data_IF_862241053611
#
_entry.id   IF_862241053611
#
_cell.length_a   1.000
_cell.length_b   1.000
_cell.length_c   1.000
_cell.angle_alpha   90.00
_cell.angle_beta   90.00
_cell.angle_gamma   90.00
#
_symmetry.space_group_name_H-M   'P 1'
#
loop_
_entity.id
_entity.type
_entity.pdbx_description
1 polymer ?
#
# COMPACT_ATOMS: atom_id res chain seq x y z
N UNK A 1 5.22 4.23 37.67
CA UNK A 1 3.88 3.51 37.55
C UNK A 1 2.90 3.62 36.39
N UNK A 2 2.80 2.72 35.70
CA UNK A 2 1.49 3.49 34.80
C UNK A 2 0.29 3.46 35.62
N UNK A 3 -1.35 4.24 34.94
CA UNK A 3 -2.64 4.40 35.76
C UNK A 3 -3.09 2.91 35.61
N UNK A 4 -3.87 2.63 36.70
CA UNK A 4 -4.49 1.90 36.39
C UNK A 4 -5.24 1.36 35.63
N UNK A 5 -5.65 0.12 34.92
CA UNK A 5 -6.75 0.22 33.92
C UNK A 5 -7.93 0.63 34.62
N UNK A 6 -8.10 1.76 33.83
CA UNK A 6 -9.63 1.77 34.62
C UNK A 6 -10.93 0.88 33.48
N UNK A 7 -12.12 0.30 33.65
CA UNK A 7 -12.70 -0.42 32.90
C UNK A 7 -13.88 0.92 32.64
N UNK A 8 -14.39 0.44 31.16
CA UNK A 8 -15.23 1.30 30.99
C UNK A 8 -16.94 0.24 31.33
N UNK A 9 -17.35 1.56 31.43
CA UNK A 9 -19.14 1.37 31.56
C UNK A 9 -19.65 -0.06 30.97
N UNK A 10 -20.28 -1.09 31.83
CA UNK A 10 -20.80 -2.12 31.06
C UNK A 10 -21.80 -2.22 30.49
N UNK A 11 -21.24 -1.87 29.40
CA UNK A 11 -22.42 -2.33 28.28
C UNK A 11 -23.85 -3.44 28.18
N UNK A 12 -25.29 -3.13 28.05
CA UNK A 12 -25.90 -4.15 27.98
C UNK A 12 -25.75 -5.63 28.11
N UNK A 13 -25.96 -6.87 28.92
CA UNK A 13 -25.51 -7.93 29.01
C UNK A 13 -26.00 -8.99 27.54
N UNK A 14 -26.83 -8.21 26.84
CA UNK A 14 -27.67 -8.79 25.67
C UNK A 14 -26.70 -8.23 24.22
N UNK A 15 -26.09 -7.13 24.55
CA UNK A 15 -25.24 -6.78 23.52
C UNK A 15 -23.35 -7.35 23.57
N UNK A 16 -23.35 -7.95 22.67
CA UNK A 16 -21.79 -8.53 22.62
C UNK A 16 -20.87 -7.35 22.59
N UNK A 17 -19.16 -7.44 22.79
CA UNK A 17 -18.47 -6.42 22.99
C UNK A 17 -17.30 -6.63 21.75
N UNK A 18 -16.80 -5.32 21.63
CA UNK A 18 -15.87 -4.92 20.89
C UNK A 18 -14.41 -5.41 21.25
N UNK A 19 -14.04 -6.47 20.50
CA UNK A 19 -12.25 -6.99 20.51
C UNK A 19 -12.07 -5.69 19.69
N UNK A 20 -11.45 -4.81 20.12
CA UNK A 20 -10.15 -4.07 19.38
C UNK A 20 -10.31 -2.60 19.75
N UNK A 21 -10.10 -1.33 18.92
CA UNK A 21 -9.46 -1.57 17.35
C UNK A 21 -8.05 -1.82 17.45
N UNK A 22 -7.41 -2.61 16.89
CA UNK A 22 -5.87 -3.23 16.48
C UNK A 22 -5.22 -2.13 15.57
N UNK A 23 -4.32 -1.91 16.07
CA UNK A 23 -3.51 -1.23 15.51
C UNK A 23 -3.26 -1.31 14.06
N UNK A 24 -3.44 -0.77 13.16
CA UNK A 24 -3.05 -1.24 11.57
C UNK A 24 -1.56 -1.21 11.94
N UNK A 25 -0.75 -2.06 10.95
CA UNK A 25 1.02 -1.97 11.19
C UNK A 25 1.00 -0.57 9.96
N UNK A 26 1.04 0.35 10.06
CA UNK A 26 1.79 1.70 9.57
C UNK A 26 2.48 1.51 8.91
N UNK A 27 3.70 0.72 8.98
CA UNK A 27 4.63 0.80 8.17
C UNK A 27 4.11 0.38 6.70
N UNK A 28 3.24 -0.59 6.94
CA UNK A 28 3.15 -0.89 5.82
C UNK A 28 2.20 -0.63 4.65
N UNK A 29 1.27 0.04 5.04
CA UNK A 29 0.54 1.47 4.71
C UNK A 29 1.19 2.31 4.38
N UNK A 30 2.54 3.20 4.86
CA UNK A 30 3.74 4.05 4.41
C UNK A 30 3.75 3.24 3.19
N UNK A 31 4.52 1.73 3.40
CA UNK A 31 5.19 1.36 2.19
C UNK A 31 4.04 1.03 0.80
N UNK A 32 2.66 0.99 1.09
CA UNK A 32 1.76 0.34 -0.09
C UNK A 32 1.44 2.15 -0.66
N UNK A 33 1.39 2.77 -0.18
CA UNK A 33 0.80 3.91 -1.01
C UNK A 33 1.55 5.04 -2.08
N UNK A 34 3.26 4.61 -1.71
CA UNK A 34 4.15 5.35 -2.69
C UNK A 34 4.34 3.98 -3.69
N UNK A 35 3.84 2.66 -3.90
CA UNK A 35 3.77 1.72 -4.19
C UNK A 35 2.46 1.95 -5.16
N UNK A 36 1.53 2.36 -4.97
CA UNK A 36 0.10 2.68 -5.12
C UNK A 36 0.72 3.57 -6.36
N UNK A 37 1.06 5.41 -5.86
CA UNK A 37 1.63 6.00 -6.54
C UNK A 37 2.50 5.98 -7.79
N UNK A 38 3.58 5.45 -7.73
CA UNK A 38 4.17 4.60 -8.72
C UNK A 38 3.83 4.01 -9.86
N UNK A 39 3.07 3.05 -8.85
CA UNK A 39 2.54 1.74 -10.33
C UNK A 39 1.34 2.53 -11.04
N UNK A 40 0.36 3.45 -10.24
CA UNK A 40 -0.38 3.94 -11.34
C UNK A 40 0.49 4.63 -12.57
N UNK A 41 1.28 5.48 -12.16
CA UNK A 41 2.47 6.61 -12.99
C UNK A 41 2.48 5.44 -14.05
N UNK A 42 3.04 4.47 -13.61
CA UNK A 42 4.42 3.52 -14.42
C UNK A 42 3.23 2.83 -15.41
N UNK A 43 1.72 2.48 -15.14
CA UNK A 43 0.99 2.29 -16.06
C UNK A 43 0.55 3.06 -17.19
N UNK A 44 0.16 4.27 -16.61
CA UNK A 44 -0.22 5.30 -17.31
C UNK A 44 0.89 5.61 -18.45
N UNK A 45 2.07 5.48 -17.89
CA UNK A 45 3.31 5.69 -18.77
C UNK A 45 3.59 4.24 -20.56
N UNK A 46 2.85 3.17 -19.83
CA UNK A 46 3.11 2.04 -20.71
C UNK A 46 1.92 1.97 -21.18
N UNK A 47 0.73 2.80 -20.76
CA UNK A 47 -0.58 2.82 -22.09
C UNK A 47 -0.59 3.64 -22.91
N UNK A 48 0.44 4.84 -22.86
CA UNK A 48 0.59 5.42 -23.99
C UNK A 48 1.06 4.59 -25.48
N UNK A 49 0.03 5.01 -26.55
CA UNK A 49 0.58 4.03 -27.75
C UNK A 49 0.22 5.52 -28.58
N UNK A 50 0.92 5.39 -29.97
CA UNK A 50 0.48 5.91 -30.95
C UNK A 50 -0.14 5.43 -32.19
N UNK A 51 -1.08 5.64 -33.15
CA UNK A 51 -1.78 4.78 -34.13
C UNK A 51 -1.42 6.02 -35.27
N UNK A 52 -0.89 5.50 -36.50
CA UNK A 52 -1.02 6.06 -37.39
C UNK A 52 -2.10 5.32 -38.94
N UNK A 53 -3.20 5.90 -38.88
CA UNK A 53 -4.43 4.78 -39.74
C UNK A 53 -4.09 6.09 -40.93
N UNK A 54 -3.67 5.49 -42.34
CA UNK A 54 -4.43 6.45 -43.50
C UNK A 54 -5.34 5.25 -44.25
N UNK A 55 -6.62 6.37 -44.45
CA UNK A 55 -7.54 5.65 -45.50
C UNK A 55 -7.48 6.22 -46.34
N UNK A 56 -8.10 6.16 -47.85
CA UNK A 56 -8.19 6.30 -49.10
C UNK A 56 -7.42 7.69 -49.18
N UNK A 57 -7.64 9.28 -48.76
CA UNK A 57 -7.15 10.11 -49.52
C UNK A 57 -6.40 10.56 -47.70
N UNK A 58 -6.74 10.38 -46.68
CA UNK A 58 -6.66 10.80 -45.42
C UNK A 58 -5.47 10.27 -44.15
N UNK A 59 -4.76 10.58 -43.58
CA UNK A 59 -4.14 10.10 -42.34
C UNK A 59 -4.27 10.41 -41.52
N UNK A 60 -4.89 9.55 -40.23
CA UNK A 60 -5.20 10.02 -38.64
C UNK A 60 -3.70 9.71 -37.91
N UNK A 61 -3.00 10.52 -37.69
CA UNK A 61 -2.43 10.02 -36.19
C UNK A 61 -3.36 10.48 -35.06
N UNK A 62 -3.50 9.22 -34.29
CA UNK A 62 -4.06 9.21 -32.77
C UNK A 62 -3.48 9.34 -32.00
N UNK A 63 -2.64 9.60 -31.31
CA UNK A 63 -2.21 9.27 -29.98
C UNK A 63 -2.98 8.91 -28.85
N UNK A 64 -3.00 8.04 -28.21
CA UNK A 64 -4.29 7.09 -27.15
C UNK A 64 -3.17 7.48 -25.56
N UNK A 65 -3.33 8.33 -24.33
CA UNK A 65 -2.97 8.24 -23.81
C UNK A 65 -4.13 8.00 -22.29
N UNK A 66 -4.25 7.68 -21.57
CA UNK A 66 -5.46 7.14 -20.23
C UNK A 66 -5.97 8.26 -19.92
N UNK A 67 -5.33 9.10 -20.12
CA UNK A 67 -6.17 10.72 -19.32
C UNK A 67 -6.64 11.42 -20.84
N UNK A 68 -6.10 11.15 -22.34
CA UNK A 68 -6.38 12.30 -23.23
C UNK A 68 -6.11 11.15 -24.80
N UNK A 69 -7.20 11.43 -25.86
CA UNK A 69 -6.96 11.09 -27.32
C UNK A 69 -6.25 12.22 -27.99
N UNK A 70 -5.82 12.76 -28.66
CA UNK A 70 -4.69 13.40 -29.68
C UNK A 70 -5.22 13.01 -30.83
N UNK A 71 -5.88 13.46 -31.91
CA UNK A 71 -5.86 13.25 -33.22
C UNK A 71 -5.26 14.25 -33.85
N UNK A 72 -4.78 14.08 -35.12
CA UNK A 72 -4.07 14.57 -36.04
C UNK A 72 -4.56 14.05 -37.62
N UNK A 73 -5.15 14.53 -37.86
CA UNK A 73 -5.73 14.63 -39.66
C UNK A 73 -4.64 15.38 -40.65
N UNK A 74 -4.40 14.78 -41.38
CA UNK A 74 -3.54 15.13 -42.27
C UNK A 74 -3.56 14.84 -43.86
N UNK A 75 -4.26 15.03 -45.25
CA UNK A 75 -4.38 14.51 -46.38
C UNK A 75 -2.55 13.58 -46.42
N UNK A 76 -3.04 12.27 -47.29
CA UNK A 76 -2.25 11.23 -47.86
C UNK A 76 -0.76 11.92 -48.65
N UNK A 77 -1.61 12.87 -49.43
CA UNK A 77 -0.60 13.07 -50.57
C UNK A 77 0.47 14.80 -50.08
N UNK A 78 0.21 15.08 -48.73
CA UNK A 78 1.18 15.62 -48.50
C UNK A 78 1.82 14.49 -47.08
N UNK A 79 2.34 13.70 -47.03
CA UNK A 79 3.07 12.70 -46.25
C UNK A 79 3.58 12.54 -47.35
N UNK A 80 5.47 13.12 -47.53
CA UNK A 80 6.15 12.48 -48.33
C UNK A 80 7.04 11.59 -48.62
N UNK A 81 7.24 11.40 -46.49
CA UNK A 81 8.06 10.20 -46.23
C UNK A 81 8.05 10.32 -44.86
N UNK A 82 8.94 9.35 -43.99
CA UNK A 82 9.49 8.99 -42.53
C UNK A 82 10.79 8.64 -42.56
N UNK A 83 11.44 9.62 -41.37
CA UNK A 83 13.05 9.02 -41.10
C UNK A 83 12.75 9.00 -39.36
N UNK A 84 13.81 7.67 -39.22
CA UNK A 84 13.81 7.89 -37.08
C UNK A 84 14.99 8.37 -36.90
N UNK A 85 14.94 9.57 -36.37
CA UNK A 85 15.56 10.42 -35.58
C UNK A 85 16.57 9.44 -34.19
N UNK A 86 17.74 9.85 -33.35
CA UNK A 86 17.73 8.78 -32.82
C UNK A 86 18.12 10.55 -31.28
N UNK A 87 17.03 10.38 -30.23
CA UNK A 87 17.26 11.69 -29.90
C UNK A 87 17.99 11.09 -28.51
N UNK A 88 19.20 11.36 -28.32
CA UNK A 88 19.99 11.40 -26.98
C UNK A 88 19.71 12.36 -25.72
N UNK A 89 19.78 11.76 -24.72
CA UNK A 89 18.67 12.47 -23.66
C UNK A 89 19.64 11.93 -22.27
N UNK A 90 19.90 12.57 -21.34
CA UNK A 90 20.81 12.18 -20.09
C UNK A 90 19.72 10.97 -19.03
N UNK A 91 18.95 10.21 -20.06
CA UNK A 91 18.58 9.28 -19.43
C UNK A 91 18.98 7.91 -20.67
N UNK A 92 19.97 8.14 -22.08
CA UNK A 92 19.63 7.49 -22.63
C UNK A 92 19.59 7.53 -24.25
N UNK A 93 19.31 6.80 -25.48
CA UNK A 93 19.34 6.85 -26.40
C UNK A 93 17.67 6.68 -26.83
N UNK A 94 17.50 7.90 -27.00
CA UNK A 94 16.02 7.09 -27.40
C UNK A 94 15.51 7.44 -29.54
N UNK A 95 14.72 6.53 -29.89
CA UNK A 95 14.27 6.90 -31.19
C UNK A 95 13.04 7.62 -31.26
N UNK A 96 13.15 8.75 -32.32
CA UNK A 96 11.68 9.58 -32.76
C UNK A 96 11.56 9.18 -33.71
N UNK A 97 10.22 8.77 -34.12
CA UNK A 97 9.72 8.81 -36.13
C UNK A 97 9.71 10.23 -36.34
N UNK A 98 10.28 10.97 -37.07
CA UNK A 98 9.85 12.23 -38.04
C UNK A 98 8.86 11.99 -39.31
N UNK A 99 7.58 12.16 -39.38
CA UNK A 99 7.36 12.26 -40.60
C UNK A 99 7.08 13.72 -41.34
N UNK A 100 7.16 13.60 -43.04
CA UNK A 100 7.45 14.94 -43.09
C UNK A 100 6.08 15.21 -44.33
N UNK A 101 5.16 15.76 -43.63
CA UNK A 101 4.05 16.60 -43.79
C UNK A 101 4.74 17.80 -44.33
N UNK A 102 3.46 18.38 -45.74
CA UNK A 102 4.03 19.30 -46.68
C UNK A 102 5.12 20.21 -46.08
N UNK A 103 5.79 19.39 -46.59
CA UNK A 103 7.80 19.97 -46.00
C UNK A 103 8.42 20.32 -44.59
N UNK A 104 6.91 20.29 -43.79
CA UNK A 104 6.78 20.17 -42.63
C UNK A 104 7.22 19.15 -41.17
N UNK A 105 8.26 19.16 -40.90
CA UNK A 105 8.56 17.89 -39.48
C UNK A 105 7.21 17.91 -38.81
N UNK A 106 7.22 16.67 -38.70
CA UNK A 106 5.58 15.75 -37.65
C UNK A 106 6.52 14.85 -37.11
N UNK A 107 6.54 15.34 -35.57
CA UNK A 107 7.05 14.29 -34.66
C UNK A 107 6.23 13.44 -34.38
N UNK A 108 6.80 11.93 -33.96
CA UNK A 108 5.85 11.07 -33.21
C UNK A 108 6.49 10.77 -31.83
N UNK A 109 5.38 10.40 -31.47
CA UNK A 109 5.82 10.20 -29.71
C UNK A 109 7.60 9.08 -29.95
N UNK A 110 8.41 9.33 -28.56
CA UNK A 110 9.75 8.67 -28.58
C UNK A 110 9.37 7.72 -28.35
N UNK A 111 10.27 6.33 -28.61
CA UNK A 111 10.16 4.77 -28.63
C UNK A 111 11.68 4.57 -28.58
N UNK A 112 11.43 2.59 -28.52
CA UNK A 112 13.10 2.22 -28.24
C UNK A 112 13.61 2.71 -29.97
N UNK A 113 14.74 2.82 -29.68
CA UNK A 113 15.77 3.37 -31.39
C UNK A 113 15.38 1.70 -32.46
N UNK A 114 15.03 0.48 -32.06
CA UNK A 114 14.86 -0.80 -32.98
C UNK A 114 13.32 -0.54 -33.57
N UNK A 115 12.32 0.11 -32.41
CA UNK A 115 11.09 0.46 -32.83
C UNK A 115 10.39 1.59 -33.99
N UNK A 116 11.36 2.58 -33.54
CA UNK A 116 11.46 3.80 -34.38
C UNK A 116 12.07 3.68 -35.83
N UNK A 117 12.85 3.09 -35.82
CA UNK A 117 13.83 2.54 -37.56
C UNK A 117 12.52 1.47 -38.33
N UNK A 118 11.75 0.81 -37.34
CA UNK A 118 10.76 -0.40 -37.95
C UNK A 118 9.94 0.42 -38.54
N UNK A 119 8.93 1.28 -37.37
CA UNK A 119 8.02 2.23 -38.22
C UNK A 119 8.31 3.01 -39.10
N UNK A 120 9.04 3.91 -39.16
CA UNK A 120 10.14 4.83 -39.96
C UNK A 120 9.65 4.05 -41.64
N UNK A 121 10.40 2.62 -41.03
CA UNK A 121 10.62 1.92 -42.64
C UNK A 121 9.65 1.74 -43.49
N UNK A 122 8.35 0.92 -42.27
CA UNK A 122 7.14 0.42 -42.75
C UNK A 122 6.43 1.66 -43.37
N UNK A 123 6.44 2.83 -42.61
CA UNK A 123 5.30 4.07 -43.41
C UNK A 123 6.30 4.43 -44.94
N UNK A 124 7.69 4.09 -44.66
CA UNK A 124 8.14 4.58 -46.08
C UNK A 124 7.85 3.47 -47.22
N UNK A 125 7.53 2.44 -46.94
CA UNK A 125 7.53 1.00 -47.37
C UNK A 125 5.72 1.69 -48.34
N UNK A 126 5.06 1.71 -47.50
CA UNK A 126 3.53 2.00 -47.81
C UNK A 126 3.11 3.16 -48.74
N UNK A 127 4.31 4.13 -48.10
CA UNK A 127 4.38 5.44 -49.39
C UNK A 127 4.63 5.27 -50.90
N UNK A 128 5.65 4.41 -50.37
CA UNK A 128 6.70 4.14 -52.02
C UNK A 128 6.08 3.10 -53.07
N UNK A 129 4.58 2.30 -52.11
CA UNK A 129 3.81 1.56 -53.04
C UNK A 129 2.15 2.03 -53.32
N UNK A 130 2.17 3.47 -52.97
CA UNK A 130 0.82 3.88 -52.92
C UNK A 130 -0.51 3.46 -52.22
N UNK A 131 -0.04 2.58 -51.13
CA UNK A 131 -1.45 2.34 -50.77
C UNK A 131 -1.99 3.28 -49.98
N UNK A 132 -3.02 2.89 -50.51
CA UNK A 132 -4.07 3.79 -49.95
C UNK A 132 -4.98 3.29 -48.47
N UNK A 133 -4.45 2.27 -48.25
CA UNK A 133 -4.66 1.71 -46.73
C UNK A 133 -4.12 0.86 -46.04
N UNK A 134 -3.51 1.74 -45.24
CA UNK A 134 -2.47 0.95 -43.71
C UNK A 134 -2.75 1.51 -42.87
N UNK A 135 -2.20 0.84 -41.44
CA UNK A 135 -2.21 1.04 -40.01
C UNK A 135 -1.23 0.68 -39.78
N UNK A 136 -0.39 2.13 -39.37
CA UNK A 136 1.01 1.72 -38.20
C UNK A 136 0.82 1.67 -36.86
N UNK A 137 1.35 0.82 -36.50
CA UNK A 137 0.90 0.77 -34.51
C UNK A 137 2.23 1.29 -34.10
N UNK A 138 2.77 2.73 -33.64
CA UNK A 138 3.64 2.36 -32.73
C UNK A 138 3.64 2.23 -31.07
N UNK A 139 3.91 1.04 -30.79
CA UNK A 139 3.67 0.61 -29.32
C UNK A 139 4.77 1.20 -28.72
N UNK A 140 4.49 1.72 -27.41
CA UNK A 140 5.43 2.15 -26.48
C UNK A 140 5.69 0.75 -25.78
N UNK A 141 7.52 0.97 -25.09
CA UNK A 141 7.88 -0.15 -24.35
C UNK A 141 6.73 -0.86 -23.22
N UNK A 142 6.57 -2.23 -23.54
CA UNK A 142 5.50 -2.47 -22.50
C UNK A 142 6.11 -2.74 -20.91
N UNK A 143 7.06 -2.38 -20.95
CA UNK A 143 7.89 -2.97 -19.43
C UNK A 143 7.59 -1.73 -18.45
N UNK A 144 7.04 -0.70 -18.65
CA UNK A 144 6.82 0.21 -17.92
C UNK A 144 5.36 -0.31 -17.27
N UNK A 145 4.21 -0.68 -18.17
CA UNK A 145 3.09 -0.75 -17.87
C UNK A 145 3.35 -2.32 -17.06
N UNK A 146 4.28 -3.27 -17.37
CA UNK A 146 4.61 -4.60 -16.74
C UNK A 146 4.84 -4.39 -14.85
N UNK A 147 6.24 -3.41 -14.93
CA UNK A 147 6.56 -2.57 -13.57
C UNK A 147 5.66 -1.90 -12.72
N UNK A 148 4.79 -1.46 -13.21
CA UNK A 148 3.56 -0.86 -12.70
C UNK A 148 2.63 -1.90 -12.36
N UNK A 149 2.10 -2.74 -12.92
CA UNK A 149 1.15 -3.75 -12.68
C UNK A 149 1.71 -4.70 -11.16
N UNK A 150 3.23 -4.62 -11.56
CA UNK A 150 3.63 -5.66 -10.42
C UNK A 150 3.92 -4.53 -9.04
N UNK A 151 3.81 -3.39 -9.27
CA UNK A 151 3.92 -2.06 -8.20
C UNK A 151 2.40 -2.24 -7.25
N UNK A 152 1.36 -2.23 -8.51
CA UNK A 152 0.08 -2.42 -7.49
C UNK A 152 -0.18 -3.67 -7.00
N UNK A 153 -0.13 -4.74 -7.59
CA UNK A 153 0.05 -6.37 -6.89
C UNK A 153 0.93 -6.00 -5.63
N UNK A 154 1.87 -6.03 -5.69
CA UNK A 154 2.86 -5.63 -4.31
C UNK A 154 2.15 -4.81 -3.25
N UNK A 155 1.37 -3.68 -3.71
CA UNK A 155 0.65 -2.78 -2.95
C UNK A 155 -0.31 -2.97 -2.40
N UNK A 156 -1.27 -3.65 -3.08
CA UNK A 156 -2.52 -4.38 -2.76
C UNK A 156 -2.15 -5.98 -1.89
N UNK A 157 -1.33 -6.32 -1.86
CA UNK A 157 -0.72 -7.87 -1.12
C UNK A 157 -0.46 -7.10 0.48
N UNK A 158 0.65 -6.13 0.34
CA UNK A 158 0.52 -4.99 1.57
C UNK A 158 -0.56 -4.38 2.18
N UNK A 159 -1.43 -3.77 1.41
CA UNK A 159 -2.73 -3.72 2.20
C UNK A 159 -3.24 -4.63 2.86
N UNK A 160 -3.23 -6.06 1.79
CA UNK A 160 -4.46 -6.78 2.44
C UNK A 160 -3.88 -7.77 3.86
N UNK A 161 -2.34 -7.50 3.65
CA UNK A 161 -1.55 -7.80 5.00
C UNK A 161 -1.90 -7.34 6.09
N UNK A 162 -1.99 -5.60 5.60
CA UNK A 162 -2.13 -5.02 6.87
C UNK A 162 -3.70 -5.04 7.29
N UNK A 163 -4.58 -4.98 6.51
CA UNK A 163 -5.89 -5.48 6.94
C UNK A 163 -6.24 -6.58 7.48
N UNK A 164 -5.33 -8.01 7.32
CA UNK A 164 -5.33 -9.21 7.79
C UNK A 164 -4.86 -8.89 9.84
N UNK A 165 -4.36 -7.66 9.97
CA UNK A 165 -3.82 -7.53 11.49
C UNK A 165 -4.67 -6.73 12.43
N UNK A 166 -5.42 -6.01 11.27
CA UNK A 166 -6.87 -4.76 11.71
C UNK A 166 -7.72 -4.44 12.02
N UNK A 167 -8.32 -3.73 12.55
CA UNK A 167 -10.05 -3.76 12.47
C UNK A 167 -10.31 -3.82 13.85
N UNK A 168 -11.62 -4.10 14.15
CA UNK A 168 -12.53 -4.71 15.27
C UNK A 168 -12.88 -5.86 15.33
N UNK A 169 -13.03 -6.79 16.19
CA UNK A 169 -13.96 -8.03 16.40
C UNK A 169 -15.18 -7.99 17.55
N UNK A 170 -16.38 -7.76 16.54
CA UNK A 170 -17.50 -7.72 17.67
C UNK A 170 -17.84 -9.36 17.93
N UNK A 171 -17.64 -9.58 19.49
CA UNK A 171 -18.08 -10.57 19.87
C UNK A 171 -19.42 -11.19 20.89
N UNK A 172 -19.94 -11.93 20.41
CA UNK A 172 -21.14 -12.38 21.07
C UNK A 172 -21.37 -13.54 21.28
N UNK A 173 -21.87 -13.96 23.02
CA UNK A 173 -21.97 -14.83 23.37
C UNK A 173 -22.92 -15.16 23.34
N UNK A 174 -23.30 -16.87 22.35
CA UNK A 174 -24.32 -17.16 22.20
C UNK A 174 -24.41 -19.03 22.75
N UNK A 175 -25.09 -19.22 23.76
CA UNK A 175 -25.43 -20.64 24.25
C UNK A 175 -23.82 -21.29 24.31
N UNK A 176 -23.67 -22.13 23.22
CA UNK A 176 -22.72 -23.28 23.53
C UNK A 176 -21.05 -22.44 22.91
N UNK A 177 -21.16 -21.16 22.53
CA UNK A 177 -20.18 -20.61 22.10
C UNK A 177 -20.04 -19.31 21.73
N UNK A 178 -19.05 -18.80 21.15
CA UNK A 178 -18.75 -17.30 21.15
C UNK A 178 -18.50 -17.15 19.37
N UNK A 179 -19.70 -16.21 19.28
CA UNK A 179 -19.43 -15.32 17.57
C UNK A 179 -18.88 -14.79 17.77
N UNK A 180 -18.41 -14.79 16.35
CA UNK A 180 -17.52 -13.18 16.21
C UNK A 180 -17.72 -12.89 15.07
N UNK A 181 -17.33 -11.49 14.68
CA UNK A 181 -17.36 -10.91 13.61
C UNK A 181 -16.40 -9.78 13.47
N UNK A 182 -15.50 -9.56 12.72
CA UNK A 182 -14.58 -9.17 11.98
C UNK A 182 -14.93 -8.13 11.41
N UNK A 183 -14.69 -6.90 11.74
CA UNK A 183 -15.11 -5.30 11.09
C UNK A 183 -13.80 -4.36 10.63
N UNK A 184 -13.82 -3.94 9.48
CA UNK A 184 -12.65 -2.86 8.90
C UNK A 184 -13.05 -1.75 8.44
N UNK A 185 -13.35 -0.83 9.10
CA UNK A 185 -13.65 0.14 8.64
C UNK A 185 -15.27 0.70 8.18
N UNK A 186 -15.79 -0.23 8.95
CA UNK A 186 -17.46 -0.68 8.94
C UNK A 186 -17.69 -2.20 7.58
N UNK A 187 -16.88 -2.60 7.12
CA UNK A 187 -17.12 -3.80 6.07
C UNK A 187 -16.48 -4.86 7.05
N UNK A 188 -17.53 -5.65 6.79
CA UNK A 188 -17.57 -7.24 7.21
C UNK A 188 -16.62 -7.87 6.99
N UNK A 189 -15.54 -8.47 7.08
CA UNK A 189 -14.33 -9.12 6.25
C UNK A 189 -14.44 -10.50 6.78
N UNK A 190 -14.82 -11.09 8.13
CA UNK A 190 -14.91 -12.48 8.63
C UNK A 190 -15.54 -12.61 9.57
N UNK A 191 -16.44 -13.72 9.46
CA UNK A 191 -17.07 -14.23 11.00
C UNK A 191 -17.12 -15.40 11.29
N UNK A 192 -17.09 -16.36 12.26
CA UNK A 192 -16.91 -17.18 13.13
C UNK A 192 -17.81 -18.08 14.05
N UNK A 193 -17.49 -18.69 14.55
CA UNK A 193 -17.88 -19.78 16.09
C UNK A 193 -16.78 -19.80 16.20
N UNK A 194 -16.42 -19.87 18.08
CA UNK A 194 -15.87 -20.64 18.54
C UNK A 194 -16.23 -21.08 19.56
N UNK A 195 -16.19 -22.36 19.88
CA UNK A 195 -17.10 -23.73 20.97
C UNK A 195 -16.46 -22.86 22.32
N UNK A 196 -17.59 -22.67 23.16
CA UNK A 196 -17.21 -22.56 24.42
C UNK A 196 -17.08 -24.02 25.66
N UNK A 197 -16.23 -24.36 26.28
CA UNK A 197 -16.10 -25.49 27.34
C UNK A 197 -17.37 -25.06 28.46
N UNK A 198 -17.94 -26.21 28.45
CA UNK A 198 -18.98 -25.52 29.82
C UNK A 198 -18.92 -25.28 31.12
N UNK A 199 -17.48 -25.60 31.43
CA UNK A 199 -17.22 -25.63 32.64
C UNK A 199 -16.56 -24.53 33.19
N UNK A 200 -16.56 -22.75 32.41
CA UNK A 200 -15.54 -21.85 32.28
C UNK A 200 -15.86 -21.26 33.92
N UNK A 201 -14.52 -20.90 34.24
CA UNK A 201 -14.08 -20.58 35.84
C UNK A 201 -13.76 -19.06 35.68
N UNK A 202 -12.64 -18.83 34.56
CA UNK A 202 -11.82 -17.48 34.17
C UNK A 202 -11.46 -17.29 32.45
N UNK A 203 -11.43 -16.07 32.56
CA UNK A 203 -10.80 -15.51 31.52
C UNK A 203 -9.55 -14.96 31.57
N UNK A 204 -8.11 -15.64 30.84
CA UNK A 204 -6.80 -15.16 31.10
C UNK A 204 -6.50 -14.69 29.86
N UNK A 205 -5.65 -14.14 29.68
CA UNK A 205 -5.04 -13.36 28.60
C UNK A 205 -3.60 -14.04 28.32
N UNK A 206 -3.64 -15.39 27.13
CA UNK A 206 -2.10 -16.04 26.63
C UNK A 206 -1.30 -15.04 25.31
N UNK A 207 0.01 -15.00 26.12
CA UNK A 207 0.90 -13.91 25.43
C UNK A 207 1.56 -15.07 24.57
N UNK A 208 1.63 -15.05 23.22
CA UNK A 208 2.53 -15.77 22.11
C UNK A 208 3.52 -15.03 21.40
N UNK A 209 4.90 -15.23 20.77
CA UNK A 209 5.47 -14.49 20.33
C UNK A 209 5.34 -15.20 18.66
N UNK A 210 5.31 -13.92 17.80
CA UNK A 210 5.24 -14.68 16.12
C UNK A 210 6.21 -13.89 15.19
N UNK A 211 6.82 -14.04 14.52
CA UNK A 211 7.42 -13.65 13.51
C UNK A 211 6.32 -13.27 12.24
N UNK A 212 6.45 -12.31 12.30
CA UNK A 212 5.39 -11.70 10.91
C UNK A 212 6.37 -11.76 9.51
N UNK A 213 5.39 -12.15 8.47
CA UNK A 213 6.02 -12.26 6.99
C UNK A 213 6.77 -11.36 6.68
N UNK A 214 7.12 -9.69 6.79
CA UNK A 214 7.81 -8.76 6.82
C UNK A 214 8.99 -8.83 8.06
N UNK A 215 8.71 -9.52 8.85
CA UNK A 215 10.08 -9.38 9.71
C UNK A 215 11.29 -9.71 9.66
N UNK A 216 12.62 -8.80 9.13
CA UNK A 216 13.82 -9.41 9.10
C UNK A 216 14.31 -10.56 9.77
N UNK A 217 14.93 -11.63 9.86
CA UNK A 217 15.92 -12.58 10.24
C UNK A 217 16.55 -12.26 11.91
N UNK A 218 16.79 -10.47 11.90
CA UNK A 218 17.30 -10.62 13.55
C UNK A 218 16.59 -9.00 13.67
N UNK A 219 15.15 -9.51 13.18
CA UNK A 219 14.13 -8.46 14.38
C UNK A 219 13.70 -9.37 15.24
N UNK A 220 13.55 -9.22 16.59
CA UNK A 220 12.83 -9.58 17.66
C UNK A 220 11.27 -9.63 17.11
N UNK A 221 10.82 -11.27 17.20
CA UNK A 221 9.77 -11.71 17.59
C UNK A 221 8.78 -10.70 17.69
N UNK A 222 7.84 -10.19 17.16
CA UNK A 222 6.18 -9.48 18.03
C UNK A 222 5.88 -10.65 19.00
N UNK A 223 5.12 -8.97 20.28
CA UNK A 223 4.41 -10.39 21.19
C UNK A 223 2.99 -9.93 20.77
N UNK A 224 2.28 -11.46 20.67
CA UNK A 224 0.72 -11.23 20.40
C UNK A 224 0.14 -11.96 21.66
N UNK A 225 -1.28 -11.45 22.42
CA UNK A 225 -2.42 -12.01 23.19
C UNK A 225 -3.31 -13.03 22.46
N UNK A 226 -4.08 -13.51 23.00
CA UNK A 226 -5.17 -13.97 22.64
C UNK A 226 -5.92 -14.14 24.15
N UNK A 227 -7.00 -14.57 23.83
CA UNK A 227 -8.52 -14.62 25.00
C UNK A 227 -8.32 -16.04 24.78
N UNK A 228 -8.08 -16.28 26.23
CA UNK A 228 -8.34 -18.23 26.59
C UNK A 228 -8.97 -18.39 27.81
N UNK A 229 -10.13 -18.93 27.89
CA UNK A 229 -10.81 -19.34 28.58
C UNK A 229 -10.63 -20.39 29.93
N UNK A 230 -10.71 -20.42 31.34
CA UNK A 230 -10.02 -21.33 31.99
C UNK A 230 -11.00 -22.42 32.31
N UNK A 231 -10.73 -23.37 32.48
CA UNK A 231 -11.77 -24.52 32.41
C UNK A 231 -11.88 -24.42 34.54
N UNK A 232 -12.98 -25.00 35.03
CA UNK A 232 -12.70 -25.58 36.52
C UNK A 232 -11.83 -26.51 36.76
N UNK A 233 -11.30 -27.70 35.78
CA UNK A 233 -9.64 -28.14 35.68
C UNK A 233 -8.71 -27.28 35.69
N UNK A 234 -8.72 -26.07 35.32
CA UNK A 234 -8.17 -25.48 35.44
C UNK A 234 -6.85 -25.14 33.86
N UNK A 235 -7.99 -26.00 33.23
CA UNK A 235 -7.19 -26.00 31.66
C UNK A 235 -7.30 -24.58 30.92
N UNK A 236 -6.52 -24.15 29.98
CA UNK A 236 -6.63 -23.17 29.19
C UNK A 236 -6.79 -23.31 27.63
N UNK A 237 -8.21 -22.92 27.37
CA UNK A 237 -8.49 -22.90 25.82
C UNK A 237 -8.81 -21.75 25.47
N UNK A 238 -8.31 -21.62 24.26
CA UNK A 238 -7.78 -20.61 23.55
C UNK A 238 -9.28 -20.45 22.51
N UNK A 239 -10.06 -19.15 22.85
CA UNK A 239 -11.60 -18.36 22.44
C UNK A 239 -11.44 -17.89 20.79
N UNK A 240 -10.17 -16.89 21.09
CA UNK A 240 -10.16 -16.02 19.87
C UNK A 240 -8.81 -16.20 19.34
N UNK A 241 -8.67 -15.85 18.17
CA UNK A 241 -7.14 -15.75 17.67
C UNK A 241 -6.30 -14.19 18.17
N UNK A 242 -5.16 -14.57 17.73
CA UNK A 242 -3.76 -14.08 18.63
C UNK A 242 -3.96 -12.39 17.86
N UNK A 243 -3.92 -11.05 18.61
CA UNK A 243 -3.42 -9.96 17.83
C UNK A 243 -2.83 -9.34 19.01
N UNK A 244 -2.07 -8.20 18.30
CA UNK A 244 -1.24 -7.21 18.97
C UNK A 244 -1.76 -5.58 20.25
N UNK A 245 -1.08 -5.57 21.62
CA UNK A 245 -2.29 -4.34 22.18
C UNK A 245 -2.50 -4.74 23.51
N UNK A 246 -1.62 -4.29 24.47
CA UNK A 246 -2.02 -4.89 25.96
C UNK A 246 -3.54 -4.87 26.44
N UNK A 247 -3.58 -3.58 26.70
CA UNK A 247 -5.09 -2.77 27.06
C UNK A 247 -6.23 -2.87 26.37
N UNK A 248 -5.86 -3.83 25.12
CA UNK A 248 -7.39 -4.22 24.15
C UNK A 248 -7.29 -5.65 24.80
N UNK A 249 -6.48 -6.66 24.69
CA UNK A 249 -6.57 -7.88 25.63
C UNK A 249 -7.48 -7.58 27.56
N UNK A 250 -7.13 -7.33 28.39
CA UNK A 250 -7.30 -6.71 29.86
C UNK A 250 -8.40 -6.16 29.53
N UNK A 251 -9.14 -5.21 28.41
CA UNK A 251 -10.68 -4.60 28.27
C UNK A 251 -11.53 -6.17 27.74
N UNK A 252 -11.26 -6.67 27.03
CA UNK A 252 -11.73 -7.94 26.08
C UNK A 252 -12.02 -8.83 27.01
N UNK A 253 -11.20 -9.07 28.11
CA UNK A 253 -11.29 -10.22 28.57
C UNK A 253 -12.21 -10.00 30.03
N UNK A 254 -12.04 -8.77 30.74
CA UNK A 254 -12.96 -8.19 31.74
C UNK A 254 -14.33 -8.43 31.08
N UNK A 255 -14.26 -7.69 29.60
CA UNK A 255 -15.92 -7.57 28.99
C UNK A 255 -16.46 -9.20 28.66
N UNK A 256 -15.54 -10.14 28.23
CA UNK A 256 -15.94 -11.57 28.24
C UNK A 256 -16.25 -12.21 29.47
N UNK A 257 -15.33 -11.67 30.55
CA UNK A 257 -16.07 -12.48 32.00
C UNK A 257 -17.56 -11.90 32.35
N UNK A 258 -17.68 -10.90 32.11
CA UNK A 258 -19.19 -9.88 32.51
C UNK A 258 -19.98 -10.62 31.66
N UNK A 259 -19.71 -11.19 30.34
CA UNK A 259 -21.10 -11.64 29.47
C UNK A 259 -20.90 -12.90 29.42
N UNK A 260 -20.26 -14.09 30.01
CA UNK A 260 -20.08 -14.74 30.68
C UNK A 260 -20.92 -15.23 32.13
N UNK A 261 -20.81 -14.08 32.58
CA UNK A 261 -21.56 -14.46 33.92
C UNK A 261 -20.72 -14.66 34.94
N UNK A 262 -19.81 -14.40 35.19
CA UNK A 262 -18.16 -14.64 35.98
C UNK A 262 -18.58 -13.61 37.14
N UNK A 263 -18.39 -14.60 38.63
CA UNK A 263 -18.46 -13.62 39.87
C UNK A 263 -17.33 -12.28 39.52
N UNK A 264 -18.09 -11.22 39.80
CA UNK A 264 -16.53 -9.92 39.77
C UNK A 264 -15.66 -10.57 40.32
N UNK A 265 -14.27 -9.84 39.91
CA UNK A 265 -13.20 -10.26 40.58
C UNK A 265 -12.56 -9.23 42.04
N UNK A 266 -12.35 -9.62 43.06
CA UNK A 266 -12.22 -8.38 44.14
C UNK A 266 -11.26 -7.59 43.25
N UNK A 267 -11.14 -6.05 43.91
CA UNK A 267 -9.78 -5.25 43.55
C UNK A 267 -8.49 -5.66 43.63
N UNK A 268 -8.30 -6.74 44.60
CA UNK A 268 -7.44 -7.01 44.96
C UNK A 268 -6.34 -8.08 43.97
N UNK A 269 -7.95 -8.95 43.45
CA UNK A 269 -7.37 -10.41 42.67
C UNK A 269 -7.29 -9.59 41.13
N UNK A 270 -7.81 -7.97 40.81
CA UNK A 270 -8.00 -7.79 39.63
C UNK A 270 -6.62 -7.32 39.74
N UNK A 271 -5.88 -6.67 40.46
CA UNK A 271 -4.92 -6.39 40.05
C UNK A 271 -3.81 -6.82 40.59
N UNK A 272 -3.79 -8.33 40.84
CA UNK A 272 -2.94 -9.33 40.65
C UNK A 272 -3.18 -9.92 39.01
N UNK A 273 -4.28 -10.03 38.80
CA UNK A 273 -4.53 -10.70 37.29
C UNK A 273 -3.48 -10.00 36.52
N UNK A 274 -3.46 -8.49 36.93
CA UNK A 274 -3.09 -7.69 36.05
C UNK A 274 -1.63 -7.44 35.31
N UNK A 275 -1.17 -7.44 37.32
CA UNK A 275 0.14 -7.65 37.04
C UNK A 275 1.02 -8.79 36.70
N UNK A 276 0.28 -10.26 36.91
CA UNK A 276 0.59 -11.98 36.28
C UNK A 276 0.42 -11.55 34.48
N UNK A 277 -0.71 -10.54 33.98
CA UNK A 277 -1.03 -11.04 32.87
C UNK A 277 0.36 -9.73 31.79
N UNK A 278 0.57 -8.97 32.77
CA UNK A 278 2.19 -7.94 32.34
C UNK A 278 3.27 -8.98 32.58
N UNK A 279 3.23 -9.64 33.51
CA UNK A 279 4.79 -10.50 33.69
C UNK A 279 4.96 -11.43 33.06
N UNK A 280 3.82 -12.06 32.52
CA UNK A 280 3.58 -13.28 31.20
C UNK A 280 4.00 -12.31 29.83
N UNK A 281 3.77 -11.40 29.99
CA UNK A 281 4.56 -11.08 28.40
C UNK A 281 5.54 -10.94 28.14
N UNK A 282 5.64 -11.49 26.83
CA UNK A 282 7.21 -11.69 26.37
C UNK A 282 7.71 -10.47 26.46
N UNK A 283 9.19 -9.90 26.91
CA UNK A 283 9.43 -8.57 26.77
C UNK A 283 9.58 -8.42 25.39
N UNK A 284 9.26 -6.95 24.91
CA UNK A 284 8.98 -6.43 23.70
C UNK A 284 10.24 -5.93 23.52
N UNK A 285 11.43 -6.27 22.84
CA UNK A 285 12.30 -6.26 22.55
C UNK A 285 12.54 -5.06 21.78
N UNK A 286 13.19 -3.74 21.81
CA UNK A 286 12.99 -2.53 21.43
C UNK A 286 13.22 -2.18 19.86
N UNK A 287 12.47 -2.25 19.03
CA UNK A 287 12.24 -2.70 17.68
C UNK A 287 13.23 -1.97 17.13
N UNK A 288 13.63 -2.67 16.11
CA UNK A 288 15.05 -2.21 15.39
C UNK A 288 15.23 -0.68 14.91
N UNK A 289 14.70 0.04 14.72
CA UNK A 289 14.60 1.43 14.56
C UNK A 289 14.40 2.22 15.75
N UNK A 290 14.70 1.86 17.27
CA UNK A 290 14.70 2.37 17.93
C UNK A 290 15.93 2.97 18.61
N UNK A 291 17.15 1.57 18.12
CA UNK A 291 18.48 2.22 18.08
C UNK A 291 18.90 3.76 17.40
N UNK A 292 20.43 4.13 17.51
CA UNK A 292 20.48 5.49 16.14
C UNK A 292 20.92 4.88 14.97
N UNK A 293 21.26 3.46 14.55
CA UNK A 293 21.39 2.98 13.53
C UNK A 293 19.82 2.70 12.95
N UNK A 294 19.48 2.24 13.41
CA UNK A 294 17.34 2.72 13.17
C UNK A 294 16.74 3.70 12.81
N UNK A 295 17.62 4.50 13.31
CA UNK A 295 16.76 5.77 13.10
C UNK A 295 17.36 6.67 11.60
N UNK A 296 18.64 6.22 11.60
CA UNK A 296 19.31 6.27 10.08
C UNK A 296 18.59 5.80 9.12
N UNK A 297 18.40 4.67 9.34
CA UNK A 297 17.36 3.62 8.12
C UNK A 297 16.19 4.28 8.17
N UNK A 298 15.67 4.53 8.98
CA UNK A 298 14.26 5.19 8.72
C UNK A 298 14.57 6.25 8.04
N UNK A 299 15.06 7.39 8.12
CA UNK A 299 15.32 8.38 7.71
C UNK A 299 15.71 8.25 6.40
N UNK A 300 16.98 7.73 5.96
CA UNK A 300 16.96 7.51 4.64
C UNK A 300 16.14 6.46 4.08
N UNK A 301 15.20 5.54 4.42
CA UNK A 301 14.15 5.21 3.92
C UNK A 301 12.89 6.02 3.10
N UNK A 302 12.97 6.84 4.14
CA UNK A 302 11.78 7.77 4.81
C UNK A 302 12.17 8.93 3.60
N UNK A 303 13.43 9.10 3.20
CA UNK A 303 13.69 10.37 2.04
C UNK A 303 13.65 10.07 0.79
N UNK A 304 14.46 8.24 0.47
CA UNK A 304 14.48 7.83 -0.67
C UNK A 304 12.52 7.54 -1.10
N UNK A 305 11.91 6.83 -0.65
CA UNK A 305 10.61 6.70 -0.24
C UNK A 305 9.94 8.27 -0.85
N UNK A 306 9.79 8.95 0.09
CA UNK A 306 9.29 10.55 0.33
C UNK A 306 9.83 11.00 -1.13
N UNK A 307 11.12 10.81 -1.79
CA UNK A 307 11.62 11.52 -3.11
C UNK A 307 10.78 11.35 -4.49
N UNK A 308 10.86 9.90 -4.15
CA UNK A 308 9.93 9.15 -5.19
C UNK A 308 8.47 9.25 -5.32
N UNK A 309 7.92 9.50 -4.15
CA UNK A 309 6.38 9.70 -4.05
C UNK A 309 6.23 11.01 -4.85
N UNK A 310 7.29 12.14 -3.81
CA UNK A 310 7.08 13.28 -4.56
C UNK A 310 7.42 13.67 -6.07
N UNK A 311 7.81 12.95 -6.64
CA UNK A 311 7.96 12.70 -7.79
C UNK A 311 6.81 12.61 -8.62
N UNK A 312 6.37 11.11 -8.06
CA UNK A 312 5.63 10.64 -8.65
C UNK A 312 4.16 11.51 -8.51
N UNK A 313 4.13 12.17 -7.36
CA UNK A 313 2.82 12.85 -7.18
C UNK A 313 2.78 14.22 -8.20
N UNK A 314 3.55 14.83 -8.17
CA UNK A 314 4.24 16.06 -8.95
C UNK A 314 4.27 15.58 -10.37
N UNK A 315 4.59 14.82 -10.73
CA UNK A 315 4.18 14.42 -12.46
C UNK A 315 2.85 14.12 -12.18
N UNK A 316 2.23 13.28 -11.55
CA UNK A 316 1.05 13.15 -11.80
C UNK A 316 -0.24 14.39 -11.80
N UNK A 317 0.27 15.55 -10.87
CA UNK A 317 -0.51 16.48 -11.08
C UNK A 317 -0.06 17.36 -11.97
N UNK A 318 0.79 17.49 -12.50
CA UNK A 318 1.33 17.93 -14.00
C UNK A 318 0.50 17.60 -15.28
N UNK A 319 0.48 16.25 -15.16
CA UNK A 319 -0.21 15.20 -16.50
C UNK A 319 -2.24 16.06 -16.07
N UNK A 320 -2.44 15.63 -14.98
CA UNK A 320 -4.18 15.97 -14.27
C UNK A 320 -4.35 17.49 -14.92
N UNK A 321 -3.34 18.75 -14.71
CA UNK A 321 -3.34 19.80 -14.85
C UNK A 321 -3.11 20.46 -16.28
N UNK A 322 -2.41 19.44 -16.72
CA UNK A 322 -2.41 20.07 -18.33
C UNK A 322 -1.22 20.55 -18.52
N UNK A 323 -0.28 20.90 -17.76
CA UNK A 323 0.97 21.59 -17.86
C UNK A 323 1.96 21.34 -17.96
N UNK A 324 1.76 19.64 -18.78
CA UNK A 324 3.37 18.92 -19.18
C UNK A 324 3.02 17.65 -19.95
N UNK A 325 3.64 17.55 -20.61
CA UNK A 325 3.68 15.96 -21.50
C UNK A 325 4.21 14.89 -20.49
N UNK A 326 3.70 13.74 -20.84
CA UNK A 326 5.06 12.36 -19.83
C UNK A 326 6.30 12.12 -21.37
N UNK A 327 6.61 12.74 -22.44
CA UNK A 327 7.73 13.27 -23.08
C UNK A 327 8.82 13.74 -22.48
N UNK A 328 8.30 14.98 -21.76
CA UNK A 328 8.70 16.63 -21.72
C UNK A 328 10.29 15.86 -20.33
N UNK A 329 10.85 16.60 -20.46
CA UNK A 329 11.96 16.09 -19.57
C UNK A 329 11.65 16.44 -18.21
N UNK A 330 11.89 15.81 -17.23
CA UNK A 330 11.81 15.87 -16.00
C UNK A 330 12.76 17.31 -15.49
N UNK A 331 12.34 18.68 -15.20
CA UNK A 331 13.01 19.64 -15.39
C UNK A 331 13.85 19.62 -13.95
N UNK A 332 15.06 20.68 -13.68
CA UNK A 332 15.43 20.75 -12.11
C UNK A 332 14.68 21.00 -11.33
N UNK A 333 13.52 21.82 -11.29
CA UNK A 333 12.68 22.90 -10.72
C UNK A 333 11.51 21.46 -10.75
N UNK A 334 11.12 20.81 -11.11
CA UNK A 334 10.38 19.51 -10.98
C UNK A 334 11.00 18.26 -10.36
N UNK A 335 12.38 18.45 -10.23
CA UNK A 335 12.74 17.60 -9.27
C UNK A 335 13.21 18.04 -7.51
N UNK A 336 13.49 19.30 -7.83
CA UNK A 336 13.32 20.35 -6.68
C UNK A 336 12.53 20.59 -6.08
N UNK A 337 10.82 20.74 -6.35
CA UNK A 337 9.71 20.68 -5.77
C UNK A 337 9.30 19.39 -5.40
N UNK A 338 9.41 18.48 -6.36
CA UNK A 338 8.58 17.40 -6.20
C UNK A 338 9.62 16.25 -5.81
N UNK A 339 10.84 15.94 -5.48
CA UNK A 339 11.78 14.93 -4.90
C UNK A 339 12.17 16.09 -3.82
N UNK A 340 12.65 17.04 -3.65
CA UNK A 340 12.70 17.75 -2.53
C UNK A 340 11.65 17.83 -1.28
N UNK A 341 10.66 18.11 -1.71
CA UNK A 341 9.30 18.40 -0.77
C UNK A 341 8.49 17.33 -0.46
N UNK A 342 8.56 16.20 -1.36
CA UNK A 342 8.43 14.53 -1.15
C UNK A 342 9.89 13.94 -0.06
N UNK A 343 10.89 14.29 0.08
CA UNK A 343 12.00 13.98 0.83
C UNK A 343 11.80 14.41 2.07
N UNK A 344 11.47 15.50 2.10
CA UNK A 344 11.28 16.70 3.49
C UNK A 344 9.88 15.95 4.35
N UNK A 345 8.72 15.63 3.13
CA UNK A 345 7.85 15.02 3.82
C UNK A 345 7.71 13.62 4.82
N UNK A 346 8.58 12.40 3.53
CA UNK A 346 8.91 11.44 3.63
C UNK A 346 9.70 11.29 5.29
N UNK A 347 10.96 11.71 5.24
CA UNK A 347 11.87 11.85 6.73
C UNK A 347 10.75 12.87 7.81
N UNK A 348 10.05 13.65 8.06
CA UNK A 348 8.95 13.86 8.58
C UNK A 348 8.32 12.95 9.17
N UNK A 349 7.50 12.46 8.17
CA UNK A 349 6.74 11.31 8.71
C UNK A 349 7.48 9.81 9.31
N UNK A 350 8.61 9.52 8.38
CA UNK A 350 9.36 8.52 9.45
C UNK A 350 9.71 9.11 10.76
N UNK A 351 10.27 10.46 10.88
CA UNK A 351 10.57 10.67 12.22
C UNK A 351 9.56 10.50 13.45
N UNK A 352 8.01 11.06 12.61
CA UNK A 352 6.92 10.98 13.69
C UNK A 352 6.23 9.32 13.77
N UNK A 353 6.99 8.25 12.88
CA UNK A 353 6.43 6.99 13.30
C UNK A 353 7.48 6.91 14.40
N UNK A 354 8.17 6.84 14.12
CA UNK A 354 9.65 6.34 15.16
C UNK A 354 9.33 7.09 16.71
N UNK A 355 9.10 8.22 16.52
CA UNK A 355 9.33 8.98 17.99
C UNK A 355 7.75 8.26 18.78
N UNK A 356 6.47 8.58 18.05
CA UNK A 356 5.12 8.43 18.83
C UNK A 356 5.07 7.09 19.59
N UNK A 357 6.23 5.55 19.04
CA UNK A 357 6.09 4.28 19.89
C UNK A 357 7.17 4.81 21.35
N UNK A 358 8.02 5.84 21.49
CA UNK A 358 8.82 6.13 22.61
C UNK A 358 8.03 6.26 23.67
N UNK A 359 6.51 6.90 23.26
CA UNK A 359 5.83 8.15 24.59
C UNK A 359 4.82 6.60 24.89
N UNK A 360 4.41 5.48 24.04
CA UNK A 360 4.02 4.30 24.47
C UNK A 360 4.99 3.08 24.88
N UNK A 361 6.12 3.48 25.15
CA UNK A 361 7.22 2.42 25.72
C UNK A 361 7.85 3.03 26.80
N UNK A 362 7.66 4.62 27.38
CA UNK A 362 8.26 5.48 28.30
C UNK A 362 7.31 4.99 29.19
N UNK A 363 5.68 4.73 29.12
CA UNK A 363 4.93 4.28 29.78
C UNK A 363 4.48 2.69 30.10
N UNK A 364 4.96 2.09 29.92
CA UNK A 364 5.18 0.73 29.84
C UNK A 364 6.32 0.17 31.07
N UNK A 365 5.98 0.32 32.19
CA UNK A 365 7.32 -0.32 33.11
C UNK A 365 7.69 -1.50 33.00
#
# INVERSE_FOLDING_TARGET
MSAPYRRPAAPSPEAGFDYGPFPVPRLLLALAAPLVLVGALFVVMGLDHGELRCEDTTCVYQRTTLVRSRSRAFPLSQLHGAQATEIRSKNGVRGQVRLDVNGQPFLLSSTSVGEARYVARSIKEHVANADSRWMVRQDNERWPAAAGAVALLLALAALLWAAKGSGTLRVEVSGEGLRWRRRLLGIRLASGETPLPRDVNDVVIEWSTRRTFFQHRHEPPKTFGRLAVVTQRGTKVPVLGAYAGHAVHLRAAAELRDALELPPRTPEREAEYERSAAAARPAETPSTFAGVGGRFAAVWLGLCVGAISGIALFGMGKLLLRVGSIDDPVGTLDLLLGAGGGAAGGVWLALRLTTRRRAEDQHAP
#
